data_IF_288656415143
#
_entry.id   IF_288656415143
#
_cell.length_a   1.000
_cell.length_b   1.000
_cell.length_c   1.000
_cell.angle_alpha   90.00
_cell.angle_beta   90.00
_cell.angle_gamma   90.00
#
_symmetry.space_group_name_H-M   'P 1'
#
loop_
_entity.id
_entity.type
_entity.pdbx_description
1 polymer ?
#
# COMPACT_ATOMS: atom_id res chain seq x y z
N UNK A 1 -4.50 -4.37 -11.46
CA UNK A 1 -4.27 -5.13 -9.86
C UNK A 1 -6.20 -5.58 -10.36
N UNK A 2 -6.82 -5.28 -10.68
CA UNK A 2 -8.38 -6.20 -10.77
C UNK A 2 -7.98 -7.52 -11.17
N UNK A 3 -6.86 -8.57 -11.86
CA UNK A 3 -6.76 -9.42 -12.32
C UNK A 3 -6.38 -10.56 -11.17
N UNK A 4 -5.43 -10.08 -10.14
CA UNK A 4 -5.36 -10.49 -8.72
C UNK A 4 -5.97 -10.90 -8.04
N UNK A 5 -7.18 -9.89 -7.80
CA UNK A 5 -8.39 -9.99 -7.04
C UNK A 5 -9.40 -10.99 -7.41
N UNK A 6 -9.33 -10.72 -8.94
CA UNK A 6 -10.04 -11.93 -9.51
C UNK A 6 -9.73 -13.28 -9.58
N UNK A 7 -8.86 -13.27 -9.52
CA UNK A 7 -7.61 -14.84 -9.28
C UNK A 7 -7.97 -15.12 -8.00
N UNK A 8 -7.81 -14.38 -6.90
CA UNK A 8 -8.23 -14.47 -5.58
C UNK A 8 -9.36 -14.75 -5.24
N UNK A 9 -10.84 -14.47 -5.65
CA UNK A 9 -11.92 -14.57 -5.75
C UNK A 9 -12.24 -15.53 -6.52
N UNK A 10 -11.83 -16.53 -7.73
CA UNK A 10 -11.76 -17.50 -8.28
C UNK A 10 -11.41 -18.69 -7.81
N UNK A 11 -10.07 -18.77 -7.11
CA UNK A 11 -9.84 -19.53 -6.33
C UNK A 11 -10.80 -19.71 -4.92
N UNK A 12 -10.87 -18.68 -4.07
CA UNK A 12 -11.56 -19.04 -3.16
C UNK A 12 -13.25 -19.58 -3.37
N UNK A 13 -13.77 -19.20 -4.58
CA UNK A 13 -14.98 -19.36 -5.35
C UNK A 13 -14.95 -21.05 -5.25
N UNK A 14 -13.86 -21.46 -5.64
CA UNK A 14 -13.82 -23.26 -6.22
C UNK A 14 -13.47 -24.13 -4.72
N UNK A 15 -12.56 -22.95 -3.83
CA UNK A 15 -12.48 -23.55 -2.51
C UNK A 15 -13.98 -23.70 -2.08
N UNK A 16 -15.04 -22.91 -2.32
CA UNK A 16 -16.52 -22.78 -1.52
C UNK A 16 -15.89 -21.82 -0.12
N UNK A 17 -15.02 -21.19 -0.42
CA UNK A 17 -14.60 -20.58 0.77
C UNK A 17 -15.73 -18.84 0.37
N UNK A 18 -16.05 -18.24 1.54
CA UNK A 18 -17.07 -16.62 1.85
C UNK A 18 -16.22 -15.92 0.99
N UNK A 19 -16.67 -15.55 -0.54
CA UNK A 19 -16.00 -14.02 -1.30
C UNK A 19 -16.64 -12.88 -0.81
N UNK A 20 -15.29 -11.78 -1.08
CA UNK A 20 -15.85 -10.96 -0.82
C UNK A 20 -16.37 -10.09 -2.20
N UNK A 21 -17.61 -9.71 -2.52
CA UNK A 21 -18.09 -9.88 -3.77
C UNK A 21 -17.47 -8.47 -4.38
N UNK A 22 -17.01 -8.35 -5.75
CA UNK A 22 -16.70 -6.79 -6.49
C UNK A 22 -18.16 -6.04 -6.45
N UNK A 23 -18.04 -5.43 -5.43
CA UNK A 23 -19.54 -4.27 -5.18
C UNK A 23 -18.73 -2.90 -6.66
N UNK A 24 -19.62 -2.57 -7.28
CA UNK A 24 -18.95 -1.99 -8.27
C UNK A 24 -19.51 -0.49 -8.25
N UNK A 25 -18.38 0.55 -7.76
CA UNK A 25 -18.58 1.42 -7.41
C UNK A 25 -18.99 2.60 -8.25
N UNK A 26 -20.16 3.26 -7.65
CA UNK A 26 -21.13 4.46 -8.35
C UNK A 26 -20.13 5.60 -9.39
N UNK A 27 -19.95 5.50 -10.87
CA UNK A 27 -19.06 6.74 -10.85
C UNK A 27 -19.86 8.00 -10.80
N UNK A 28 -21.03 8.21 -10.30
CA UNK A 28 -22.02 9.50 -9.85
C UNK A 28 -21.71 9.28 -8.94
N UNK A 29 -20.80 10.39 -8.20
CA UNK A 29 -21.04 10.61 -6.53
C UNK A 29 -21.30 12.22 -6.48
N UNK A 30 -22.48 12.72 -5.67
CA UNK A 30 -22.41 13.98 -5.43
C UNK A 30 -21.78 14.76 -4.51
N UNK A 31 -20.66 13.79 -4.43
CA UNK A 31 -19.74 14.42 -2.62
C UNK A 31 -18.76 15.64 -3.67
N UNK A 32 -19.12 16.40 -3.52
CA UNK A 32 -18.78 18.29 -3.98
C UNK A 32 -16.98 17.81 -3.23
N UNK A 33 -16.45 17.28 -2.22
CA UNK A 33 -15.59 17.42 -1.73
C UNK A 33 -14.25 16.09 -2.60
N UNK A 34 -14.60 15.58 -3.57
CA UNK A 34 -14.30 14.04 -3.78
C UNK A 34 -13.98 14.89 -4.92
N UNK A 35 -14.91 15.42 -5.99
CA UNK A 35 -15.05 16.10 -7.08
C UNK A 35 -13.84 17.08 -7.14
N UNK A 36 -13.88 18.08 -5.78
CA UNK A 36 -12.84 18.94 -5.98
C UNK A 36 -11.23 18.21 -6.03
N UNK A 37 -11.24 17.13 -5.04
CA UNK A 37 -9.83 16.27 -5.59
C UNK A 37 -9.87 16.05 -6.27
N UNK A 38 -10.34 14.98 -6.95
CA UNK A 38 -10.11 14.92 -8.50
C UNK A 38 -9.58 16.00 -9.68
N UNK A 39 -10.40 16.77 -9.53
CA UNK A 39 -10.01 18.45 -10.52
C UNK A 39 -8.35 18.46 -9.88
N UNK A 40 -7.96 18.24 -8.20
CA UNK A 40 -6.79 18.20 -8.07
C UNK A 40 -5.67 17.36 -8.52
N UNK A 41 -5.93 16.65 -8.76
CA UNK A 41 -5.09 15.14 -9.16
C UNK A 41 -5.11 14.66 -7.76
N UNK A 42 -5.69 14.63 -7.03
CA UNK A 42 -5.12 14.36 -5.65
C UNK A 42 -6.21 12.55 -5.48
N UNK A 43 -5.54 11.89 -5.58
CA UNK A 43 -5.96 10.22 -5.01
C UNK A 43 -7.15 10.62 -3.89
N UNK A 44 -8.25 10.27 -4.33
CA UNK A 44 -8.97 9.70 -2.83
C UNK A 44 -8.84 8.22 -2.52
N UNK A 45 -8.87 8.13 -1.37
CA UNK A 45 -8.94 7.08 -0.78
C UNK A 45 -10.02 6.23 0.11
N UNK A 46 -10.72 7.17 -0.14
CA UNK A 46 -12.51 6.54 0.11
C UNK A 46 -13.12 5.67 0.99
N UNK A 47 -14.17 5.15 1.89
CA UNK A 47 -14.60 4.26 2.71
C UNK A 47 -13.48 2.74 2.09
N UNK A 48 -13.03 2.31 3.28
CA UNK A 48 -11.86 1.49 3.02
C UNK A 48 -12.36 0.22 2.51
N UNK A 49 -11.98 0.37 1.26
CA UNK A 49 -11.42 -0.99 0.31
C UNK A 49 -10.58 -1.71 0.98
N UNK A 50 -11.07 -3.05 0.94
CA UNK A 50 -9.69 -4.04 1.24
C UNK A 50 -8.60 -4.07 0.37
N UNK A 51 -9.10 -3.34 -0.99
CA UNK A 51 -7.38 -3.59 -1.93
C UNK A 51 -6.16 -2.34 -1.41
N UNK A 52 -6.85 -1.59 -0.10
CA UNK A 52 -5.83 -0.69 0.42
C UNK A 52 -5.03 -0.83 1.17
N UNK A 53 -5.15 -2.11 2.07
CA UNK A 53 -4.29 -2.66 2.56
C UNK A 53 -3.18 -3.82 2.65
N UNK A 54 -2.77 -4.17 1.16
CA UNK A 54 -2.17 -5.08 1.08
C UNK A 54 -1.19 -4.12 0.18
N UNK A 55 -1.49 -2.67 -0.74
CA UNK A 55 -0.80 -1.49 -1.40
C UNK A 55 0.02 -0.55 0.15
N UNK A 56 -0.90 -0.17 0.74
CA UNK A 56 0.11 0.30 2.21
C UNK A 56 1.03 -0.62 2.50
N UNK A 57 0.74 -1.86 3.12
CA UNK A 57 1.81 -3.11 2.95
C UNK A 57 2.94 -2.56 2.09
N UNK A 58 2.58 -3.09 1.11
CA UNK A 58 3.84 -2.73 -0.29
C UNK A 58 4.63 -1.33 0.01
N UNK A 59 3.71 -0.76 0.62
CA UNK A 59 4.46 0.78 0.03
C UNK A 59 5.27 1.21 1.35
N UNK A 60 5.06 0.62 2.65
CA UNK A 60 5.54 0.91 3.95
C UNK A 60 6.72 -0.31 4.09
N UNK A 61 6.87 -1.35 3.54
CA UNK A 61 7.89 -2.31 3.09
C UNK A 61 8.62 -1.45 2.77
N UNK A 62 8.36 -1.30 1.50
CA UNK A 62 9.70 -0.62 0.07
C UNK A 62 10.03 0.71 1.18
N UNK A 63 9.21 1.52 1.93
CA UNK A 63 9.86 2.72 2.79
C UNK A 63 10.83 2.14 3.89
N UNK A 64 10.77 1.51 4.55
CA UNK A 64 11.66 0.66 5.08
C UNK A 64 12.86 -0.11 4.89
N UNK A 65 12.73 -0.83 3.35
CA UNK A 65 13.95 -1.24 2.55
C UNK A 65 14.83 -0.41 2.24
N UNK A 66 13.87 1.10 1.63
CA UNK A 66 14.92 2.42 1.41
C UNK A 66 15.76 2.79 2.69
N UNK A 67 15.10 3.04 3.38
CA UNK A 67 16.11 3.45 4.76
C UNK A 67 16.89 2.63 5.13
N UNK A 68 16.79 1.11 5.22
CA UNK A 68 18.01 0.12 5.56
C UNK A 68 18.90 0.59 4.10
N UNK A 69 18.66 0.18 2.84
CA UNK A 69 19.53 0.08 2.03
C UNK A 69 20.34 1.79 1.72
N UNK A 70 19.22 2.88 2.27
CA UNK A 70 20.11 3.98 2.34
C UNK A 70 21.67 3.76 3.80
N UNK A 71 21.09 3.29 4.58
CA UNK A 71 21.92 3.25 5.88
C UNK A 71 23.48 2.38 5.33
N UNK A 72 22.58 0.70 5.08
CA UNK A 72 23.44 -0.10 4.00
C UNK A 72 24.53 0.71 3.39
N UNK A 73 24.49 1.99 1.98
CA UNK A 73 25.04 2.41 1.57
C UNK A 73 26.19 2.88 1.72
N UNK A 74 26.02 3.94 2.99
CA UNK A 74 27.40 4.17 3.90
C UNK A 74 27.90 3.47 4.58
N UNK A 75 27.60 2.34 5.02
CA UNK A 75 28.13 1.72 5.65
C UNK A 75 28.94 -0.01 5.03
N UNK A 76 28.19 -0.02 3.30
CA UNK A 76 29.10 -1.34 2.89
C UNK A 76 29.48 -0.81 1.51
N UNK A 77 29.09 0.35 1.06
CA UNK A 77 29.36 1.11 -0.22
C UNK A 77 28.73 0.68 -1.26
N UNK A 78 29.50 -0.03 -2.28
CA UNK A 78 28.18 0.21 -3.49
C UNK A 78 27.41 -1.36 -3.95
N UNK A 79 27.78 -1.99 -3.24
CA UNK A 79 27.09 -3.88 -3.31
C UNK A 79 25.50 -3.69 -3.56
N UNK A 80 25.16 -2.25 -3.13
CA UNK A 80 23.27 -2.36 -2.99
C UNK A 80 22.33 -1.71 -3.69
N UNK A 81 23.38 -0.94 -4.71
CA UNK A 81 23.26 0.50 -5.84
C UNK A 81 21.66 0.67 -6.69
N UNK A 82 21.92 -0.86 -7.46
CA UNK A 82 20.31 -1.57 -8.43
C UNK A 82 19.38 -1.86 -6.90
N UNK A 83 19.68 -2.14 -6.26
CA UNK A 83 18.06 -2.92 -5.07
C UNK A 83 17.96 -1.52 -4.78
N UNK A 84 18.74 0.21 -4.28
CA UNK A 84 18.21 0.72 -3.74
C UNK A 84 17.72 1.93 -5.01
N UNK A 85 18.08 1.66 -6.13
CA UNK A 85 17.38 2.51 -7.36
C UNK A 85 15.81 1.78 -7.36
N UNK A 86 16.08 0.14 -7.28
CA UNK A 86 14.45 -0.17 -7.42
C UNK A 86 13.66 0.53 -6.38
N UNK A 87 14.17 -0.13 -5.02
CA UNK A 87 13.44 0.49 -4.17
C UNK A 87 12.93 2.15 -4.12
N UNK A 88 13.82 2.92 -4.31
CA UNK A 88 13.98 4.28 -4.49
C UNK A 88 12.46 5.22 -5.78
N UNK A 89 12.39 4.08 -6.76
CA UNK A 89 11.39 4.38 -8.01
C UNK A 89 10.15 3.36 -6.97
N UNK A 90 10.44 2.75 -6.41
CA UNK A 90 8.86 1.77 -6.16
C UNK A 90 8.47 3.13 -4.89
N UNK A 91 9.57 3.58 -4.08
CA UNK A 91 9.00 4.78 -2.63
C UNK A 91 8.36 5.96 -3.64
N UNK A 92 8.85 6.68 -4.77
CA UNK A 92 8.57 7.75 -5.24
C UNK A 92 7.16 7.59 -6.14
N UNK A 93 6.62 6.37 -6.15
CA UNK A 93 5.54 6.04 -6.37
C UNK A 93 4.41 5.56 -5.77
N UNK A 94 4.97 5.31 -4.60
CA UNK A 94 4.07 5.67 -3.51
C UNK A 94 3.72 6.39 -2.76
N UNK A 95 4.64 8.03 -3.04
CA UNK A 95 4.22 9.20 -2.17
C UNK A 95 2.99 9.45 -2.10
N UNK A 96 1.81 9.56 -2.80
CA UNK A 96 0.13 9.51 -2.80
C UNK A 96 -0.23 8.84 -1.27
N UNK A 97 0.36 7.45 -1.49
CA UNK A 97 -0.21 7.00 -0.23
C UNK A 97 0.63 7.05 1.25
N UNK A 98 1.81 7.63 1.14
CA UNK A 98 2.71 7.84 2.23
C UNK A 98 2.07 9.47 2.54
N UNK A 99 1.69 10.88 1.74
CA UNK A 99 0.68 11.72 2.02
C UNK A 99 -0.28 10.95 2.30
N UNK A 100 -1.05 10.35 2.44
CA UNK A 100 -2.80 9.98 2.66
C UNK A 100 -2.60 9.29 4.00
N UNK A 101 -1.44 8.62 4.59
CA UNK A 101 -1.44 8.33 5.63
C UNK A 101 -0.47 9.05 7.04
N UNK A 102 -0.30 10.14 6.51
CA UNK A 102 0.88 10.40 7.34
C UNK A 102 0.34 12.12 7.61
N UNK A 103 -0.01 13.23 6.49
CA UNK A 103 0.11 14.41 5.97
C UNK A 103 -1.13 14.88 5.76
N UNK A 104 -2.44 13.95 5.41
CA UNK A 104 -4.17 14.42 4.88
C UNK A 104 -4.54 14.20 5.97
N UNK A 105 -5.29 15.33 6.72
CA UNK A 105 -6.70 15.33 7.81
C UNK A 105 -7.77 15.44 7.09
N UNK A 106 -7.74 15.50 5.77
CA UNK A 106 -9.07 15.43 5.42
C UNK A 106 -9.89 14.04 5.18
N UNK A 107 -11.02 13.46 4.51
CA UNK A 107 -11.64 12.71 4.35
C UNK A 107 -11.50 11.77 3.15
N UNK A 108 -10.47 12.13 2.34
CA UNK A 108 -10.45 11.21 1.40
C UNK A 108 -8.18 10.78 1.67
N UNK A 109 -8.17 10.41 3.13
CA UNK A 109 -6.69 10.34 3.49
C UNK A 109 -7.21 8.46 3.45
N UNK A 110 -6.19 7.73 3.91
CA UNK A 110 -6.32 6.18 4.28
C UNK A 110 -7.11 5.95 5.13
N UNK A 111 -8.12 5.15 5.57
CA UNK A 111 -8.38 4.55 7.10
C UNK A 111 -7.28 4.09 8.10
N UNK A 112 -7.47 4.88 9.40
CA UNK A 112 -6.89 4.69 10.18
C UNK A 112 -6.36 3.40 10.45
N UNK A 113 -7.68 2.08 10.68
CA UNK A 113 -7.56 0.63 10.64
C UNK A 113 -6.70 0.45 10.00
N UNK A 114 -6.45 0.42 8.22
CA UNK A 114 -5.67 0.22 7.03
C UNK A 114 -4.59 0.65 7.87
N UNK A 115 -4.21 1.48 8.12
CA UNK A 115 -2.93 2.24 8.76
C UNK A 115 -2.07 0.94 9.47
N UNK A 116 -3.38 0.91 10.75
CA UNK A 116 -3.01 0.10 11.94
C UNK A 116 -2.51 -1.14 11.77
N UNK A 117 -2.99 -1.89 10.72
CA UNK A 117 -3.33 -3.49 10.44
C UNK A 117 -2.19 -3.54 9.15
N UNK A 118 -1.37 -2.32 8.25
CA UNK A 118 -0.63 -2.40 7.70
C UNK A 118 0.91 -2.49 8.28
N UNK A 119 0.27 -1.76 9.28
CA UNK A 119 2.13 -1.54 10.45
C UNK A 119 2.75 -2.82 10.71
N UNK A 120 1.48 -3.72 11.57
CA UNK A 120 1.19 -4.79 12.20
C UNK A 120 1.88 -5.65 11.22
N UNK A 121 1.09 -6.01 10.19
CA UNK A 121 1.32 -6.65 9.25
C UNK A 121 3.16 -6.63 8.67
N UNK A 122 3.55 -5.36 8.43
CA UNK A 122 4.88 -5.21 8.05
C UNK A 122 5.90 -5.57 9.07
N UNK A 123 5.35 -5.37 10.73
CA UNK A 123 6.39 -5.59 11.78
C UNK A 123 6.75 -7.39 11.38
N UNK A 124 5.23 -8.11 11.48
CA UNK A 124 5.12 -9.21 11.63
C UNK A 124 6.42 -10.03 10.35
N UNK A 125 6.12 -9.32 8.74
CA UNK A 125 6.75 -9.96 8.03
C UNK A 125 8.28 -9.31 8.20
N UNK A 126 8.50 -8.48 8.73
CA UNK A 126 9.97 -7.86 8.95
C UNK A 126 10.89 -8.88 9.81
N UNK A 127 10.28 -8.72 11.19
CA UNK A 127 10.53 -9.98 12.01
C UNK A 127 10.68 -11.43 11.35
N UNK A 128 9.59 -12.18 11.16
CA UNK A 128 9.86 -13.14 10.53
C UNK A 128 10.33 -13.20 9.26
N UNK A 129 11.04 -12.14 8.21
CA UNK A 129 12.41 -12.22 7.37
C UNK A 129 13.68 -12.44 8.17
N UNK A 130 13.49 -11.82 9.02
CA UNK A 130 14.80 -11.12 10.13
C UNK A 130 15.23 -12.89 10.59
N UNK A 131 14.48 -13.55 11.07
CA UNK A 131 14.15 -15.20 11.68
C UNK A 131 14.42 -16.02 10.98
N UNK A 132 14.21 -15.83 9.82
CA UNK A 132 14.26 -17.18 8.76
C UNK A 132 15.95 -17.05 8.24
N UNK A 133 16.50 -15.46 7.82
CA UNK A 133 17.42 -15.27 7.35
C UNK A 133 18.58 -15.62 8.03
N UNK A 134 18.75 -15.95 9.46
CA UNK A 134 18.98 -15.92 10.27
C UNK A 134 20.10 -16.95 10.57
#
# INVERSE_FOLDING_TARGET
TSFFFGFIEFTLKTLNLSTHGFNLTSKTNDDAEQIKRYEQEIFDFGPSSSMFLPMTIAAVVNLLAFVRGLYGLFVWGERLVLELMLVSFAVVNCLPIYEAMVLRKDDGKLPKKICFFAGIFTFVLTVSGYFVLK
#
